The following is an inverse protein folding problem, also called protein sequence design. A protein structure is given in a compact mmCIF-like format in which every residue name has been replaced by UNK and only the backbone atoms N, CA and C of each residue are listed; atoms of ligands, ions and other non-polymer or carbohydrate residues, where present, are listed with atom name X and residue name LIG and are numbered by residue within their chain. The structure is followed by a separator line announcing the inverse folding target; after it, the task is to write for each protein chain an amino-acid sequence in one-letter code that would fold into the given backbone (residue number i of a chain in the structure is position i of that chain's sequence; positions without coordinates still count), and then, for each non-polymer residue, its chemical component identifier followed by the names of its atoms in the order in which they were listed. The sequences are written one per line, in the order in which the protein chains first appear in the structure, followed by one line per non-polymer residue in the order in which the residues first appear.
data_IF_179815216302
#
_entry.id   IF_179815216302
#
_cell.length_a   1.000
_cell.length_b   1.000
_cell.length_c   1.000
_cell.angle_alpha   90.00
_cell.angle_beta   90.00
_cell.angle_gamma   90.00
#
_symmetry.space_group_name_H-M   'P 1'
#
loop_
_entity.id
_entity.type
_entity.pdbx_description
1 polymer ?
#
# COMPACT_ATOMS: atom_id res chain seq x y z
N UNK A 1 2.98 -1.62 -1.45
CA UNK A 1 2.87 -2.70 -1.04
C UNK A 1 1.32 -2.63 -1.42
N UNK A 2 0.61 -3.25 -1.70
CA UNK A 2 -0.59 -3.92 -1.72
C UNK A 2 -0.63 -5.57 -0.86
N UNK A 3 -1.17 -5.23 0.65
CA UNK A 3 -1.57 -6.00 1.47
C UNK A 3 -2.86 -6.44 0.94
N UNK A 4 -3.27 -7.26 0.35
CA UNK A 4 -4.46 -7.73 -0.03
C UNK A 4 -4.46 -8.42 1.16
N UNK A 5 -5.66 -8.51 1.55
CA UNK A 5 -6.56 -9.09 2.92
C UNK A 5 -5.89 -10.68 2.79
N UNK A 6 -5.69 -11.60 3.76
CA UNK A 6 -5.43 -12.74 4.07
C UNK A 6 -6.47 -13.98 3.47
N UNK A 7 -7.91 -13.42 3.66
CA UNK A 7 -9.02 -14.17 3.23
C UNK A 7 -9.22 -13.91 1.55
N UNK A 8 -8.37 -12.53 0.88
CA UNK A 8 -8.74 -12.63 -0.36
C UNK A 8 -7.42 -13.48 -1.31
N UNK A 9 -6.41 -13.60 -0.56
CA UNK A 9 -4.40 -14.55 -0.96
C UNK A 9 -5.31 -16.21 -1.76
N UNK A 10 -6.51 -16.63 -1.55
CA UNK A 10 -6.33 -17.96 -2.17
C UNK A 10 -6.23 -17.90 -3.52
N UNK A 11 -6.01 -16.85 -4.45
CA UNK A 11 -5.90 -16.31 -5.29
C UNK A 11 -4.40 -16.46 -5.81
N UNK A 12 -3.65 -16.99 -6.07
CA UNK A 12 -2.23 -17.14 -6.49
C UNK A 12 -2.69 -15.92 -8.01
N UNK A 13 -1.55 -14.98 -7.93
CA UNK A 13 -1.36 -14.32 -8.82
C UNK A 13 -0.28 -15.17 -10.16
N UNK A 14 -1.40 -15.34 -11.04
CA UNK A 14 -0.70 -15.60 -12.20
C UNK A 14 0.00 -15.01 -13.27
N UNK A 15 1.19 -14.81 -13.79
CA UNK A 15 1.70 -14.13 -14.73
C UNK A 15 0.84 -13.52 -15.86
N UNK A 16 0.06 -14.00 -15.90
CA UNK A 16 -1.25 -13.53 -16.88
C UNK A 16 -2.06 -12.52 -16.11
N UNK A 17 -2.11 -12.48 -15.16
CA UNK A 17 -2.64 -11.39 -14.34
C UNK A 17 -2.19 -10.05 -14.03
N UNK A 18 -0.21 -10.41 -13.92
CA UNK A 18 0.27 -9.28 -13.79
C UNK A 18 0.41 -8.73 -15.02
N UNK A 19 0.52 -9.48 -16.15
CA UNK A 19 0.49 -8.59 -17.88
C UNK A 19 -0.64 -7.97 -17.73
N UNK A 20 -2.05 -8.32 -17.49
CA UNK A 20 -3.35 -7.52 -17.57
C UNK A 20 -3.11 -6.13 -16.69
N UNK A 21 -3.21 -6.54 -15.05
CA UNK A 21 -2.63 -5.68 -14.38
C UNK A 21 -1.58 -4.38 -14.66
N UNK A 22 -0.48 -4.91 -15.41
CA UNK A 22 0.59 -3.74 -16.57
C UNK A 22 -0.02 -2.92 -17.50
N UNK A 23 -1.14 -4.09 -17.83
CA UNK A 23 -1.32 -3.01 -19.46
C UNK A 23 -2.78 -2.19 -18.97
N UNK A 24 -3.52 -2.41 -18.08
CA UNK A 24 -4.63 -1.58 -17.25
C UNK A 24 -4.06 -0.02 -16.93
N UNK A 25 -2.38 -0.45 -15.94
CA UNK A 25 -1.96 0.81 -15.41
C UNK A 25 -1.44 1.50 -16.89
N UNK A 26 -1.01 0.91 -17.71
CA UNK A 26 -0.28 1.17 -18.90
C UNK A 26 -1.58 2.38 -19.83
N UNK A 27 -2.71 1.78 -20.06
CA UNK A 27 -4.07 2.72 -20.23
C UNK A 27 -4.08 3.82 -19.77
N UNK A 28 -4.35 3.59 -18.33
CA UNK A 28 -4.90 4.49 -17.54
C UNK A 28 -3.42 6.03 -17.47
N UNK A 29 -2.25 5.34 -17.90
CA UNK A 29 -1.20 6.49 -18.39
C UNK A 29 -1.60 7.05 -19.84
N UNK A 30 -1.88 6.38 -20.81
CA UNK A 30 -1.87 6.61 -21.75
C UNK A 30 -3.30 7.74 -21.91
N UNK A 31 -4.10 7.64 -21.69
CA UNK A 31 -5.36 8.34 -20.98
C UNK A 31 -4.74 9.78 -20.27
N UNK A 32 -3.76 10.27 -19.43
CA UNK A 32 -3.60 11.00 -18.70
C UNK A 32 -4.78 11.44 -17.73
N UNK A 33 -5.61 10.98 -17.32
CA UNK A 33 -6.61 10.88 -16.34
C UNK A 33 -6.10 12.33 -14.96
N UNK A 34 -6.89 13.14 -15.46
CA UNK A 34 -6.51 14.28 -14.12
C UNK A 34 -6.97 13.40 -12.44
N UNK A 35 -6.27 13.64 -11.86
CA UNK A 35 -6.46 13.39 -10.33
C UNK A 35 -7.42 14.80 -9.63
N UNK A 36 -8.48 14.13 -9.43
CA UNK A 36 -9.02 15.16 -8.37
C UNK A 36 -8.81 15.21 -6.88
N UNK A 37 -8.81 16.49 -6.37
CA UNK A 37 -8.57 16.49 -5.22
C UNK A 37 -9.50 17.43 -4.25
N UNK A 38 -9.69 16.51 -3.62
CA UNK A 38 -11.10 17.42 -2.30
C UNK A 38 -10.39 17.31 -0.90
N UNK A 39 -11.04 18.03 -0.50
CA UNK A 39 -10.67 18.06 1.49
C UNK A 39 -12.05 17.32 1.90
N UNK A 40 -12.34 16.10 2.58
CA UNK A 40 -13.32 15.46 3.39
C UNK A 40 -13.38 15.85 4.82
N UNK A 41 -14.37 16.37 5.43
CA UNK A 41 -14.53 15.51 6.76
C UNK A 41 -13.77 14.12 6.81
N UNK A 42 -14.13 14.60 8.50
CA UNK A 42 -13.47 12.98 8.86
C UNK A 42 -14.63 11.60 8.50
N UNK A 43 -15.85 12.20 9.19
CA UNK A 43 -16.98 11.98 8.88
C UNK A 43 -17.20 11.25 7.78
N UNK A 44 -17.65 12.02 6.80
CA UNK A 44 -17.73 11.87 4.97
C UNK A 44 -16.55 10.89 4.61
N UNK A 45 -15.56 11.23 4.88
CA UNK A 45 -14.32 9.79 4.52
C UNK A 45 -14.73 8.39 5.12
N UNK A 46 -15.11 8.89 6.51
CA UNK A 46 -15.19 7.60 7.09
C UNK A 46 -16.36 6.43 6.39
N UNK A 47 -17.38 7.16 6.34
CA UNK A 47 -18.57 6.76 5.62
C UNK A 47 -18.39 6.12 4.83
N UNK A 48 -17.16 6.93 3.46
CA UNK A 48 -17.37 6.24 2.22
C UNK A 48 -16.12 5.43 1.94
N UNK A 49 -15.63 4.87 3.21
CA UNK A 49 -14.69 3.61 3.27
C UNK A 49 -15.01 2.39 3.96
N UNK A 50 -16.51 2.84 5.08
CA UNK A 50 -17.45 1.91 5.47
C UNK A 50 -18.23 1.50 4.18
N UNK A 51 -18.62 2.26 3.33
CA UNK A 51 -19.55 1.75 2.31
C UNK A 51 -18.32 1.13 1.21
N UNK A 52 -17.16 1.16 0.86
CA UNK A 52 -16.21 0.48 -0.17
C UNK A 52 -15.79 -0.39 0.78
N UNK A 53 -16.14 -0.92 1.89
CA UNK A 53 -15.71 -2.19 2.44
C UNK A 53 -14.23 -2.10 3.03
N UNK A 54 -13.93 -0.87 3.81
CA UNK A 54 -11.92 -0.93 3.77
C UNK A 54 -11.98 -0.43 5.01
N UNK A 55 -12.30 -1.27 5.75
CA UNK A 55 -12.49 -1.34 7.57
C UNK A 55 -10.92 -1.04 8.16
N UNK A 56 -9.83 -1.00 7.72
CA UNK A 56 -8.64 -0.70 7.98
C UNK A 56 -8.26 0.75 7.85
N UNK A 57 -8.73 1.23 6.45
CA UNK A 57 -8.72 2.77 6.50
C UNK A 57 -9.90 3.52 7.34
N UNK A 58 -10.71 2.90 7.47
CA UNK A 58 -11.96 3.54 9.17
C UNK A 58 -11.44 3.09 9.88
N UNK A 59 -10.46 2.49 10.44
CA UNK A 59 -10.23 2.54 11.43
C UNK A 59 -8.60 3.82 11.70
N UNK A 60 -7.94 3.58 10.93
CA UNK A 60 -6.66 4.67 10.38
C UNK A 60 -7.17 5.63 10.72
N UNK A 61 -8.10 6.40 9.91
CA UNK A 61 -8.91 7.83 10.35
C UNK A 61 -10.24 8.07 11.36
N UNK A 62 -10.16 6.94 12.33
CA UNK A 62 -11.06 7.58 13.68
C UNK A 62 -9.92 7.38 14.14
N UNK A 63 -8.71 6.75 14.36
CA UNK A 63 -7.52 7.43 15.49
C UNK A 63 -6.67 8.39 15.11
N UNK A 64 -7.16 8.95 13.78
CA UNK A 64 -6.14 10.46 13.34
C UNK A 64 -6.54 11.19 14.36
N UNK A 65 -5.98 12.35 14.97
CA UNK A 65 -6.50 13.80 15.33
C UNK A 65 -7.17 14.34 14.56
N UNK A 66 -6.88 14.87 12.69
CA UNK A 66 -7.14 15.28 12.32
C UNK A 66 -8.70 15.31 11.99
N UNK A 67 -9.52 17.29 11.63
CA UNK A 67 -10.78 16.80 11.47
C UNK A 67 -11.39 16.68 9.96
N UNK A 68 -10.31 16.60 9.29
CA UNK A 68 -10.23 16.75 7.77
C UNK A 68 -9.45 15.97 7.31
N UNK A 69 -9.37 15.32 5.81
CA UNK A 69 -8.70 14.69 4.96
C UNK A 69 -8.14 15.35 3.64
N UNK A 70 -7.83 15.39 3.13
CA UNK A 70 -7.22 15.04 1.52
C UNK A 70 -7.61 13.95 0.82
N UNK A 71 -8.22 13.66 -0.25
CA UNK A 71 -8.70 12.65 -0.86
C UNK A 71 -8.51 13.07 -2.08
N UNK A 72 -8.02 12.21 -3.07
CA UNK A 72 -7.81 12.22 -4.19
C UNK A 72 -8.79 11.05 -4.76
N UNK A 73 -9.10 11.25 -6.30
CA UNK A 73 -9.34 10.10 -6.75
C UNK A 73 -8.87 10.61 -8.50
N UNK A 74 -9.46 9.15 -8.85
CA UNK A 74 -9.38 8.91 -10.19
C UNK A 74 -10.80 8.28 -11.10
N UNK A 75 -11.19 8.69 -11.81
CA UNK A 75 -12.51 7.94 -12.53
C UNK A 75 -13.68 7.90 -11.18
N UNK A 76 -13.80 8.81 -10.29
CA UNK A 76 -14.90 8.57 -9.21
C UNK A 76 -14.28 7.64 -8.02
N UNK A 77 -13.34 6.76 -8.13
CA UNK A 77 -12.57 6.34 -7.56
C UNK A 77 -12.04 6.95 -6.58
N UNK A 78 -12.20 7.30 -4.92
CA UNK A 78 -11.47 8.04 -4.30
C UNK A 78 -10.44 7.54 -3.34
N UNK A 79 -9.80 7.70 -2.73
CA UNK A 79 -8.26 7.22 -1.65
C UNK A 79 -7.55 8.53 -0.92
N UNK A 80 -7.57 8.04 0.05
CA UNK A 80 -6.21 8.79 0.99
C UNK A 80 -5.10 8.72 0.43
N UNK A 81 -4.56 9.85 0.52
CA UNK A 81 -2.80 9.85 -0.04
C UNK A 81 -2.00 10.88 1.36
N UNK A 82 -1.06 10.52 1.87
CA UNK A 82 -0.20 11.70 2.92
C UNK A 82 0.54 12.63 1.70
N UNK A 83 1.27 12.80 0.83
CA UNK A 83 1.01 13.84 0.06
C UNK A 83 0.76 14.36 -0.90
N UNK A 84 1.10 15.24 -1.72
CA UNK A 84 0.47 16.07 -3.11
C UNK A 84 0.68 14.48 -4.35
N UNK A 85 -0.12 14.49 -4.77
CA UNK A 85 -0.30 13.35 -5.99
C UNK A 85 0.42 14.54 -6.85
N UNK A 86 1.02 13.41 -8.40
CA UNK A 86 0.93 14.61 -9.66
C UNK A 86 -0.13 15.01 -10.55
N UNK A 87 -0.11 15.81 -11.24
CA UNK A 87 -1.49 16.35 -11.64
C UNK A 87 -2.71 15.63 -12.47
N UNK A 88 -2.20 14.42 -13.04
CA UNK A 88 -2.71 13.39 -13.76
C UNK A 88 -1.67 12.08 -13.48
N UNK A 89 -2.67 11.15 -14.19
CA UNK A 89 -1.86 9.65 -14.46
C UNK A 89 -0.65 9.40 -15.48
N UNK A 90 -0.55 10.16 -16.26
CA UNK A 90 0.37 10.73 -17.68
C UNK A 90 1.76 10.94 -17.00
N UNK A 91 1.78 11.32 -15.88
CA UNK A 91 3.20 11.83 -15.53
C UNK A 91 3.83 10.11 -14.91
N UNK A 92 3.11 8.93 -14.67
CA UNK A 92 3.73 7.72 -14.60
C UNK A 92 3.74 6.75 -15.71
N UNK A 93 4.79 7.44 -16.47
CA UNK A 93 4.87 6.92 -17.55
C UNK A 93 5.76 5.41 -17.45
N UNK A 94 6.97 5.61 -16.40
CA UNK A 94 8.08 4.42 -16.63
C UNK A 94 7.66 3.52 -15.49
N UNK A 95 7.72 2.26 -15.50
CA UNK A 95 7.32 1.55 -14.50
C UNK A 95 7.78 -0.06 -15.90
N UNK A 96 7.78 -0.94 -14.62
CA UNK A 96 7.45 -2.44 -15.28
C UNK A 96 7.22 -3.08 -13.97
N UNK A 97 5.99 -4.59 -14.12
CA UNK A 97 5.49 -4.80 -13.23
C UNK A 97 6.46 -6.42 -13.25
N UNK A 98 7.26 -7.13 -12.33
CA UNK A 98 7.82 -8.32 -12.45
C UNK A 98 7.26 -9.15 -11.61
N UNK A 99 7.02 -10.35 -11.98
CA UNK A 99 6.63 -11.92 -11.27
C UNK A 99 7.30 -12.08 -10.58
N UNK A 100 7.03 -12.36 -8.76
CA UNK A 100 7.84 -12.39 -7.88
C UNK A 100 6.89 -13.84 -7.66
N UNK A 101 7.23 -14.91 -7.07
CA UNK A 101 6.66 -15.99 -6.64
C UNK A 101 5.79 -15.34 -5.31
N UNK A 102 4.58 -15.95 -5.59
CA UNK A 102 3.47 -15.29 -4.51
C UNK A 102 2.61 -13.66 -5.02
N UNK A 103 3.46 -13.15 -5.55
CA UNK A 103 3.07 -11.60 -6.01
C UNK A 103 3.63 -10.89 -7.18
N UNK A 104 4.13 -9.84 -6.95
CA UNK A 104 4.43 -8.76 -8.57
C UNK A 104 5.39 -7.94 -7.45
N UNK A 105 6.38 -7.52 -8.44
CA UNK A 105 7.36 -6.16 -8.37
C UNK A 105 7.13 -5.11 -8.91
N UNK A 106 6.35 -3.88 -8.29
CA UNK A 106 7.01 -2.38 -9.14
C UNK A 106 8.01 -1.89 -9.38
N UNK A 107 8.71 -2.15 -10.50
CA UNK A 107 10.04 -1.21 -10.61
C UNK A 107 9.56 0.05 -11.24
N UNK A 108 10.14 0.67 -10.81
CA UNK A 108 10.20 2.97 -10.97
C UNK A 108 11.79 3.01 -11.53
N UNK A 109 11.68 3.74 -11.90
CA UNK A 109 12.90 4.92 -12.35
C UNK A 109 13.87 4.91 -11.40
N UNK A 110 15.40 4.80 -11.18
CA UNK A 110 15.89 5.26 -10.15
C UNK A 110 17.08 6.33 -10.57
N UNK A 111 17.58 6.83 -9.36
CA UNK A 111 18.55 7.37 -9.97
C UNK A 111 18.23 8.61 -10.43
N UNK A 112 19.05 9.06 -11.43
CA UNK A 112 18.97 10.43 -12.69
C UNK A 112 18.75 9.62 -13.92
N UNK A 113 18.00 8.33 -13.92
CA UNK A 113 17.54 7.80 -15.20
C UNK A 113 16.06 7.56 -14.89
N UNK A 114 15.44 8.71 -15.68
CA UNK A 114 13.59 8.58 -15.49
C UNK A 114 13.21 8.14 -16.93
N UNK A 115 13.81 7.98 -18.03
CA UNK A 115 13.53 7.07 -18.93
C UNK A 115 13.16 5.81 -19.17
N UNK A 116 13.81 5.16 -18.26
CA UNK A 116 13.81 3.49 -18.02
C UNK A 116 13.46 3.24 -16.72
N UNK A 117 12.66 1.74 -16.41
CA UNK A 117 12.49 1.26 -15.30
C UNK A 117 13.64 1.27 -14.62
N UNK A 118 14.01 1.03 -13.65
CA UNK A 118 15.20 0.58 -13.04
C UNK A 118 15.27 -1.12 -13.21
N UNK A 119 16.49 -1.96 -13.69
CA UNK A 119 16.43 -3.34 -13.14
C UNK A 119 15.69 -3.97 -12.10
N UNK A 120 15.52 -4.78 -12.42
CA UNK A 120 15.24 -5.89 -11.19
C UNK A 120 16.25 -6.64 -10.66
N UNK A 121 17.16 -6.12 -9.57
CA UNK A 121 17.77 -6.93 -8.91
C UNK A 121 17.20 -7.94 -7.69
N UNK A 122 17.16 -9.32 -8.33
CA UNK A 122 17.14 -10.40 -7.39
C UNK A 122 17.89 -10.36 -6.61
N UNK A 123 17.43 -10.01 -4.96
CA UNK A 123 17.72 -10.21 -3.60
C UNK A 123 17.37 -11.15 -2.52
N UNK A 124 17.74 -12.33 -2.72
CA UNK A 124 17.21 -13.49 -1.96
C UNK A 124 17.22 -13.11 -0.75
N UNK A 125 18.42 -12.83 0.18
CA UNK A 125 18.44 -12.11 1.44
C UNK A 125 17.68 -10.99 2.34
N UNK A 126 17.20 -10.25 1.16
CA UNK A 126 16.02 -8.80 1.53
C UNK A 126 14.89 -9.70 1.64
N UNK A 127 14.88 -10.19 0.54
CA UNK A 127 12.96 -10.80 0.44
C UNK A 127 13.03 -11.79 1.43
N UNK A 128 14.20 -12.44 2.34
CA UNK A 128 13.75 -13.11 3.09
C UNK A 128 13.64 -12.65 4.53
N UNK A 129 14.15 -11.79 4.71
CA UNK A 129 14.06 -10.79 6.05
C UNK A 129 12.70 -10.05 6.21
N UNK A 130 12.21 -9.54 4.68
CA UNK A 130 10.79 -9.16 4.23
C UNK A 130 9.50 -10.29 4.55
N UNK A 131 10.18 -11.77 4.40
CA UNK A 131 9.38 -12.42 4.79
C UNK A 131 9.40 -12.72 6.38
N UNK A 132 10.06 -12.79 6.96
CA UNK A 132 10.28 -13.42 8.42
C UNK A 132 9.32 -12.16 8.91
N UNK A 133 9.78 -10.71 8.40
CA UNK A 133 8.99 -9.79 9.24
C UNK A 133 7.99 -9.74 9.22
N UNK A 134 7.50 -10.24 7.89
CA UNK A 134 5.91 -10.20 7.81
C UNK A 134 5.47 -11.51 8.78
N UNK A 135 6.00 -13.16 8.73
CA UNK A 135 5.49 -13.92 9.62
C UNK A 135 5.22 -13.35 10.86
N UNK A 136 6.42 -12.49 11.80
CA UNK A 136 6.68 -12.01 13.15
C UNK A 136 5.20 -11.28 12.97
N UNK A 137 5.13 -10.19 12.29
CA UNK A 137 4.06 -9.31 12.40
C UNK A 137 2.67 -10.64 12.38
N UNK A 138 2.71 -11.23 11.32
CA UNK A 138 1.55 -12.29 11.56
C UNK A 138 1.50 -12.88 12.88
N UNK A 139 2.10 -13.41 13.66
CA UNK A 139 2.72 -13.98 14.72
C UNK A 139 1.96 -13.40 16.14
N UNK A 140 2.16 -11.66 15.65
CA UNK A 140 2.48 -11.07 17.02
C UNK A 140 0.75 -10.06 16.47
N UNK A 141 -0.26 -10.73 15.96
CA UNK A 141 -0.97 -9.76 15.34
C UNK A 141 -1.32 -8.68 15.07
N UNK A 142 0.01 -8.14 14.37
CA UNK A 142 0.12 -6.93 13.69
C UNK A 142 0.23 -6.88 12.31
N UNK A 143 -0.84 -6.45 11.50
CA UNK A 143 -1.58 -6.17 10.26
C UNK A 143 -1.82 -4.76 9.47
N UNK A 144 -1.49 -3.67 10.38
CA UNK A 144 -1.61 -2.67 10.00
C UNK A 144 -0.79 -1.55 11.12
N UNK A 145 -1.06 -0.38 11.37
CA UNK A 145 -0.41 0.85 11.75
C UNK A 145 -1.73 1.06 13.25
N UNK A 146 -3.07 0.53 12.99
CA UNK A 146 -4.04 0.59 13.98
C UNK A 146 -3.23 -0.51 14.85
N UNK A 147 -3.64 -1.92 14.42
CA UNK A 147 -2.67 -2.35 15.44
C UNK A 147 -2.15 -1.99 16.76
N UNK A 148 -0.54 -1.87 15.83
CA UNK A 148 0.27 -0.83 17.17
C UNK A 148 0.00 0.04 17.47
N UNK A 149 -1.21 1.04 17.50
CA UNK A 149 -1.89 2.01 18.01
C UNK A 149 -2.71 1.45 19.07
N UNK A 150 -3.53 0.45 18.83
CA UNK A 150 -4.14 -0.60 19.67
C UNK A 150 -3.25 -0.94 20.99
N UNK A 151 -1.97 -1.58 20.30
CA UNK A 151 -1.09 -1.95 21.32
C UNK A 151 -0.38 -1.25 22.33
N UNK A 152 -0.41 0.60 22.33
CA UNK A 152 -0.53 1.64 23.17
C UNK A 152 -1.48 1.59 23.69
N UNK A 153 -2.17 1.84 23.34
CA UNK A 153 -3.47 1.99 24.36
C UNK A 153 -4.18 0.98 25.32
N UNK A 154 -3.37 -0.63 25.01
CA UNK A 154 -3.59 -1.46 25.97
C UNK A 154 -2.26 -1.42 26.87
N UNK A 155 -1.64 -0.43 26.56
CA UNK A 155 -0.17 -1.30 27.32
C UNK A 155 1.15 -1.78 26.88
N UNK A 156 0.37 -2.41 25.82
CA UNK A 156 1.14 -4.04 25.38
C UNK A 156 2.09 -3.70 24.57
N UNK A 157 2.79 -2.30 24.33
CA UNK A 157 3.99 -1.96 23.32
C UNK A 157 5.38 -2.33 24.23
N UNK A 158 5.52 -2.54 25.37
CA UNK A 158 6.85 -2.68 25.70
C UNK A 158 7.05 -4.52 25.51
N UNK A 159 5.86 -4.96 25.16
CA UNK A 159 5.84 -6.62 25.30
C UNK A 159 6.61 -6.38 23.74
N UNK A 160 6.02 -5.85 22.49
CA UNK A 160 6.53 -5.76 21.05
C UNK A 160 7.99 -5.36 21.05
N UNK A 161 8.29 -4.14 21.71
CA UNK A 161 9.66 -3.41 21.58
C UNK A 161 10.39 -5.41 22.49
N UNK A 162 10.62 -5.80 23.50
CA UNK A 162 10.87 -7.12 23.57
C UNK A 162 11.27 -7.95 22.85
N UNK A 163 10.30 -7.94 22.06
CA UNK A 163 10.60 -9.48 20.67
C UNK A 163 11.36 -9.09 19.48
N UNK A 164 10.90 -7.44 19.21
CA UNK A 164 11.14 -7.26 18.22
C UNK A 164 13.05 -6.93 18.79
N UNK A 165 13.68 -6.31 19.90
CA UNK A 165 14.78 -6.51 19.98
C UNK A 165 15.78 -7.55 20.23
N UNK A 166 15.18 -9.23 20.64
CA UNK A 166 15.37 -10.37 20.77
C UNK A 166 15.29 -10.78 19.63
N UNK A 167 15.02 -10.05 18.10
CA UNK A 167 15.20 -10.88 17.05
C UNK A 167 15.93 -10.24 15.94
N UNK A 168 16.91 -9.20 16.76
CA UNK A 168 17.98 -8.00 16.10
C UNK A 168 18.98 -9.00 16.76
N UNK A 169 19.25 -10.20 17.90
CA UNK A 169 20.57 -10.46 18.29
C UNK A 169 20.93 -12.05 17.23
#
# INVERSE_FOLDING_TARGET
HLILNPDDILRVLHRQDIVRIENEMRRLVELDLPYEKKVWTREDAIDYFMDEQQPDKVELLERRPSPSFTMYAIDGMWEYFYGAMTPSTGYMRVFTLFELRGGFVLQLPAGSDFDHAAPYLYRPKHLAIFQQSAKWCEILGIRNVSDVSEMIDQNKLRNFIRVNEALHE
#
